data_IF_895257420060
#
_entry.id   IF_895257420060
#
_cell.length_a   1.000
_cell.length_b   1.000
_cell.length_c   1.000
_cell.angle_alpha   90.00
_cell.angle_beta   90.00
_cell.angle_gamma   90.00
#
_symmetry.space_group_name_H-M   'P 1'
#
loop_
_entity.id
_entity.type
_entity.pdbx_description
1 polymer ?
#
# COMPACT_ATOMS: atom_id res chain seq x y z
N UNK A 1 -16.11 -2.19 -21.46
CA UNK A 1 -15.16 -2.54 -20.08
C UNK A 1 -13.68 -3.19 -20.91
N UNK A 2 -13.78 -3.99 -21.62
CA UNK A 2 -12.41 -4.69 -22.07
C UNK A 2 -11.34 -3.61 -23.02
N UNK A 3 -12.07 -2.65 -23.52
CA UNK A 3 -11.42 -1.94 -24.57
C UNK A 3 -11.32 -0.85 -23.48
N UNK A 4 -11.62 -0.23 -22.65
CA UNK A 4 -11.59 0.33 -21.61
C UNK A 4 -10.24 0.32 -20.90
N UNK A 5 -10.20 -1.01 -20.21
CA UNK A 5 -9.16 -1.51 -19.07
C UNK A 5 -7.95 -1.96 -19.96
N UNK A 6 -8.15 -2.29 -21.23
CA UNK A 6 -7.45 -2.62 -22.18
C UNK A 6 -5.41 -2.18 -22.19
N UNK A 7 -5.75 -1.06 -22.61
CA UNK A 7 -4.79 0.07 -22.41
C UNK A 7 -4.05 0.02 -21.61
N UNK A 8 -5.14 0.91 -19.92
CA UNK A 8 -4.43 0.53 -18.68
C UNK A 8 -3.93 -1.13 -18.29
N UNK A 9 -4.41 -1.78 -18.18
CA UNK A 9 -3.64 -3.55 -18.45
C UNK A 9 -2.15 -3.46 -19.15
N UNK A 10 -2.11 -3.12 -20.31
CA UNK A 10 -1.08 -3.60 -21.14
C UNK A 10 -0.08 -2.16 -20.19
N UNK A 11 -0.03 -1.41 -20.11
CA UNK A 11 0.67 -0.61 -18.94
C UNK A 11 1.03 -0.96 -17.91
N UNK A 12 0.11 -1.68 -17.08
CA UNK A 12 0.80 -2.34 -16.04
C UNK A 12 1.34 -3.64 -16.56
N UNK A 13 1.59 -4.32 -17.49
CA UNK A 13 2.21 -5.26 -17.94
C UNK A 13 3.21 -5.05 -17.45
N UNK A 14 3.55 -3.67 -18.89
CA UNK A 14 5.19 -3.07 -18.85
C UNK A 14 5.80 -2.30 -17.70
N UNK A 15 5.02 -1.51 -16.57
CA UNK A 15 5.61 -2.04 -15.33
C UNK A 15 6.15 -2.61 -14.80
N UNK A 16 5.07 -4.31 -14.70
CA UNK A 16 5.61 -5.33 -13.97
C UNK A 16 7.02 -5.63 -14.56
N UNK A 17 6.89 -5.65 -16.04
CA UNK A 17 8.08 -6.53 -16.87
C UNK A 17 9.44 -5.86 -16.02
N UNK A 18 10.00 -4.81 -16.02
CA UNK A 18 11.05 -4.41 -15.23
C UNK A 18 11.22 -3.93 -13.99
N UNK A 19 9.69 -3.64 -12.99
CA UNK A 19 10.14 -3.27 -11.96
C UNK A 19 10.50 -4.81 -10.91
N UNK A 20 9.60 -5.97 -11.47
CA UNK A 20 9.58 -7.01 -10.84
C UNK A 20 11.29 -6.95 -10.53
N UNK A 21 11.67 -7.11 -12.32
CA UNK A 21 13.38 -7.74 -12.42
C UNK A 21 14.55 -6.13 -10.92
N UNK A 22 13.75 -5.06 -11.11
CA UNK A 22 14.45 -4.26 -10.13
C UNK A 22 13.64 -4.48 -8.70
N UNK A 23 12.94 -4.85 -8.88
CA UNK A 23 12.94 -5.25 -7.30
C UNK A 23 13.18 -6.40 -6.51
N UNK A 24 13.80 -7.46 -6.91
CA UNK A 24 14.70 -8.62 -6.75
C UNK A 24 15.76 -7.85 -6.59
N UNK A 25 16.58 -6.98 -7.04
CA UNK A 25 17.87 -6.40 -6.71
C UNK A 25 17.62 -5.99 -5.62
N UNK A 26 16.65 -4.42 -5.19
CA UNK A 26 16.61 -3.58 -4.16
C UNK A 26 16.04 -4.47 -3.34
N UNK A 27 15.33 -5.55 -2.90
CA UNK A 27 15.09 -6.49 -2.06
C UNK A 27 16.38 -6.71 -1.64
N UNK A 28 17.23 -7.55 -2.40
CA UNK A 28 18.60 -8.68 -2.46
C UNK A 28 19.68 -7.23 -1.83
N UNK A 29 19.99 -6.26 -1.98
CA UNK A 29 20.64 -4.97 -1.64
C UNK A 29 20.30 -4.06 -0.27
N UNK A 30 18.72 -4.84 0.28
CA UNK A 30 18.52 -4.05 1.35
C UNK A 30 17.94 -2.78 1.47
N UNK A 31 17.58 -1.94 -0.07
CA UNK A 31 17.42 -0.92 0.33
C UNK A 31 15.99 -0.44 -0.81
N UNK A 32 14.82 -0.77 0.19
CA UNK A 32 13.79 -0.73 -0.20
C UNK A 32 13.07 0.30 -0.48
N UNK A 33 13.97 1.30 0.44
CA UNK A 33 12.94 2.84 -0.32
C UNK A 33 13.18 3.51 -0.87
N UNK A 34 14.28 2.97 -1.89
CA UNK A 34 15.15 4.10 -3.33
C UNK A 34 14.82 4.42 -4.30
N UNK A 35 13.52 3.84 -4.76
CA UNK A 35 12.67 4.70 -5.77
C UNK A 35 11.69 5.61 -4.88
N UNK A 36 11.29 5.59 -3.86
CA UNK A 36 10.49 6.93 -3.12
C UNK A 36 11.79 7.99 -2.92
N UNK A 37 12.66 7.61 -2.68
CA UNK A 37 14.15 8.68 -2.69
C UNK A 37 14.00 9.23 -4.43
N UNK A 38 14.58 8.50 -4.80
CA UNK A 38 14.50 8.64 -6.28
C UNK A 38 13.27 9.53 -7.41
N UNK A 39 11.95 9.19 -6.53
CA UNK A 39 10.64 9.76 -7.20
C UNK A 39 10.78 11.02 -7.00
N UNK A 40 11.16 11.52 -5.20
CA UNK A 40 11.19 12.99 -4.56
C UNK A 40 12.06 13.43 -5.33
N UNK A 41 13.44 13.74 -5.62
CA UNK A 41 14.37 13.75 -6.09
C UNK A 41 13.81 14.23 -7.25
N UNK A 42 13.68 13.71 -8.34
CA UNK A 42 12.75 13.78 -9.83
C UNK A 42 11.59 14.94 -9.57
N UNK A 43 10.77 14.85 -8.54
CA UNK A 43 10.06 15.25 -7.81
C UNK A 43 10.63 17.25 -7.77
N UNK A 44 11.73 17.04 -6.95
CA UNK A 44 12.52 18.70 -6.68
C UNK A 44 13.10 19.09 -8.30
N UNK A 45 13.26 17.85 -8.98
CA UNK A 45 13.91 18.33 -10.27
C UNK A 45 12.78 18.92 -10.93
N UNK A 46 11.35 18.02 -11.50
CA UNK A 46 10.71 18.83 -12.06
C UNK A 46 9.87 20.39 -11.13
N UNK A 47 10.62 20.87 -10.32
CA UNK A 47 9.90 22.01 -9.23
C UNK A 47 10.95 22.81 -9.67
N UNK A 48 12.45 22.35 -9.67
CA UNK A 48 13.44 23.36 -10.77
C UNK A 48 13.42 23.63 -11.52
N UNK A 49 12.71 23.13 -12.61
CA UNK A 49 12.40 23.19 -13.92
C UNK A 49 11.12 24.24 -14.12
N UNK A 50 10.03 24.18 -13.52
CA UNK A 50 9.59 25.03 -12.89
C UNK A 50 9.76 26.16 -12.78
N UNK A 51 10.19 26.98 -11.71
CA UNK A 51 11.10 27.91 -11.00
C UNK A 51 11.98 28.39 -12.44
N UNK A 52 12.63 27.84 -13.42
CA UNK A 52 13.03 27.73 -14.49
C UNK A 52 12.63 28.55 -15.63
N UNK A 53 10.79 28.43 -15.55
CA UNK A 53 9.98 29.25 -16.70
C UNK A 53 9.20 27.63 -17.78
N UNK A 54 10.06 26.80 -17.30
CA UNK A 54 9.64 25.66 -18.37
C UNK A 54 8.13 24.90 -18.02
N UNK A 55 7.13 24.91 -18.38
CA UNK A 55 5.52 24.44 -18.66
C UNK A 55 5.69 23.14 -17.85
N UNK A 56 4.84 22.52 -17.35
CA UNK A 56 5.00 21.44 -16.39
C UNK A 56 4.50 20.53 -17.47
N UNK A 57 4.92 19.14 -17.78
CA UNK A 57 4.97 17.95 -18.81
C UNK A 57 5.80 18.34 -20.10
N UNK A 58 6.31 19.39 -19.38
CA UNK A 58 7.09 19.59 -20.83
C UNK A 58 8.65 18.77 -21.15
N UNK A 59 9.03 18.59 -22.30
CA UNK A 59 10.23 17.76 -22.31
C UNK A 59 11.45 18.30 -21.66
N UNK A 60 11.48 19.60 -21.20
CA UNK A 60 12.53 20.56 -20.64
C UNK A 60 12.40 20.19 -18.92
N UNK A 61 11.18 20.41 -18.61
CA UNK A 61 10.48 19.94 -17.24
C UNK A 61 11.45 18.35 -16.73
N UNK A 62 10.69 17.50 -17.16
CA UNK A 62 11.36 16.19 -17.69
C UNK A 62 12.54 16.24 -17.43
N UNK A 63 13.45 16.73 -18.64
CA UNK A 63 14.67 16.29 -18.32
C UNK A 63 15.65 16.84 -17.16
N UNK A 64 14.80 18.28 -16.40
CA UNK A 64 15.13 18.42 -15.15
C UNK A 64 15.16 17.06 -14.18
N UNK A 65 13.97 16.36 -14.14
CA UNK A 65 13.34 15.68 -13.14
C UNK A 65 14.39 14.30 -13.39
N UNK A 66 14.57 14.00 -14.82
CA UNK A 66 15.61 12.88 -14.89
C UNK A 66 17.00 13.34 -14.94
N UNK A 67 17.32 14.22 -14.69
CA UNK A 67 18.92 15.15 -14.59
C UNK A 67 19.14 14.65 -13.00
N UNK A 68 18.32 15.53 -12.06
CA UNK A 68 18.21 15.31 -10.84
C UNK A 68 18.06 13.87 -10.34
N UNK A 69 17.02 12.57 -10.26
CA UNK A 69 17.37 11.66 -10.35
C UNK A 69 18.35 10.86 -10.59
N UNK A 70 18.91 11.06 -11.67
CA UNK A 70 20.47 10.44 -11.94
C UNK A 70 21.36 10.47 -10.83
N UNK A 71 21.70 11.95 -10.90
CA UNK A 71 22.23 12.69 -10.21
C UNK A 71 22.01 12.23 -8.43
N UNK A 72 20.80 11.61 -8.24
CA UNK A 72 20.74 11.32 -6.77
C UNK A 72 20.93 9.71 -6.63
N UNK A 73 20.47 8.82 -7.78
CA UNK A 73 21.21 7.92 -8.34
C UNK A 73 22.89 7.16 -8.14
N UNK A 74 23.76 8.40 -8.63
CA UNK A 74 24.99 8.36 -8.77
C UNK A 74 25.42 8.71 -7.46
N UNK A 75 24.86 9.51 -6.38
CA UNK A 75 24.82 9.66 -5.16
C UNK A 75 25.12 8.30 -4.48
N UNK A 76 24.05 7.91 -4.42
CA UNK A 76 23.28 6.31 -4.07
C UNK A 76 24.60 5.13 -4.33
N UNK A 77 25.16 5.34 -5.43
CA UNK A 77 26.44 4.75 -6.32
C UNK A 77 27.72 4.99 -5.44
N UNK A 78 27.78 5.99 -5.64
CA UNK A 78 29.41 6.74 -4.35
C UNK A 78 29.43 6.09 -3.00
N UNK A 79 28.18 6.18 -2.68
CA UNK A 79 27.74 5.78 -0.90
C UNK A 79 28.06 4.08 -0.80
N UNK A 80 29.26 4.06 0.08
CA UNK A 80 29.64 2.68 0.89
C UNK A 80 28.77 2.08 1.33
N UNK A 81 28.22 1.03 0.78
CA UNK A 81 26.92 0.30 1.41
C UNK A 81 27.84 -0.87 2.83
N UNK A 82 28.66 -1.05 2.88
CA UNK A 82 29.04 -2.14 3.24
C UNK A 82 30.49 -1.87 4.76
N UNK A 83 30.61 -1.15 4.45
CA UNK A 83 32.05 -0.55 5.53
C UNK A 83 32.04 0.84 5.97
N UNK A 84 30.65 1.33 6.08
CA UNK A 84 30.03 2.87 6.75
C UNK A 84 29.67 2.64 7.88
N UNK A 85 29.38 3.84 8.90
CA UNK A 85 28.99 4.13 10.13
C UNK A 85 27.47 3.90 9.83
N UNK A 86 26.97 4.44 8.54
CA UNK A 86 25.35 4.91 8.09
C UNK A 86 25.16 3.54 7.41
N UNK A 87 23.73 2.67 7.56
CA UNK A 87 23.13 1.75 6.61
C UNK A 87 23.02 2.83 5.13
N UNK A 88 22.93 1.95 4.09
CA UNK A 88 22.35 3.09 2.66
C UNK A 88 21.39 3.43 2.91
N UNK A 89 20.46 2.51 3.36
CA UNK A 89 19.04 3.11 3.58
C UNK A 89 18.54 3.96 4.62
N UNK A 90 19.61 4.43 5.46
CA UNK A 90 19.29 5.47 5.98
C UNK A 90 19.82 6.67 5.42
N UNK A 91 20.88 6.55 4.51
CA UNK A 91 21.31 8.06 3.52
C UNK A 91 19.97 7.78 2.30
N UNK A 92 19.78 7.11 2.03
CA UNK A 92 17.97 7.09 0.78
C UNK A 92 17.20 8.09 1.76
N UNK A 93 16.82 7.34 3.35
CA UNK A 93 15.85 8.07 3.89
C UNK A 93 16.01 9.83 4.12
N UNK A 94 17.32 10.14 4.39
CA UNK A 94 17.56 11.30 4.48
C UNK A 94 17.45 12.47 3.57
N UNK A 95 17.92 11.49 2.26
CA UNK A 95 17.91 12.08 0.62
C UNK A 95 16.52 12.04 0.36
N UNK A 96 15.63 11.38 0.51
CA UNK A 96 13.92 11.47 0.49
C UNK A 96 13.58 12.80 1.36
N UNK A 97 13.87 12.38 2.67
CA UNK A 97 13.40 13.60 3.54
C UNK A 97 13.73 15.22 3.08
N UNK A 98 15.43 15.56 2.49
CA UNK A 98 15.50 16.64 2.60
C UNK A 98 14.91 16.95 1.01
N UNK A 99 14.85 16.38 0.12
CA UNK A 99 14.78 16.10 -1.12
C UNK A 99 12.71 16.80 -1.37
N UNK A 100 11.99 16.05 -0.08
CA UNK A 100 10.50 16.68 0.17
C UNK A 100 10.85 18.06 0.38
N UNK A 101 11.53 17.89 1.31
CA UNK A 101 11.64 19.29 2.43
C UNK A 101 11.72 20.50 1.77
N UNK A 102 12.91 20.18 0.27
CA UNK A 102 13.45 21.10 -0.58
C UNK A 102 12.17 21.24 -1.31
N UNK A 103 11.13 20.74 -1.90
CA UNK A 103 10.31 20.50 -3.36
C UNK A 103 9.05 21.14 -2.27
N UNK A 104 8.79 21.45 -1.08
CA UNK A 104 8.04 22.08 -0.48
C UNK A 104 8.14 23.63 -0.66
N UNK A 105 9.83 23.59 -0.05
CA UNK A 105 9.90 25.34 0.09
C UNK A 105 10.02 25.89 -1.54
N UNK A 106 10.02 25.32 -2.20
CA UNK A 106 10.54 25.83 -4.13
C UNK A 106 9.00 26.18 -4.15
N UNK A 107 8.07 24.91 -3.57
CA UNK A 107 6.87 24.89 -4.24
C UNK A 107 5.36 25.95 -3.74
N UNK A 108 5.88 26.65 -2.92
CA UNK A 108 5.54 27.67 -1.68
C UNK A 108 5.75 28.99 -2.51
N UNK A 109 7.11 29.23 -3.30
CA UNK A 109 7.12 30.35 -4.94
C UNK A 109 6.29 29.68 -5.96
N UNK A 110 5.78 28.69 -6.27
CA UNK A 110 5.23 28.33 -7.32
C UNK A 110 3.72 29.00 -7.18
N UNK A 111 3.06 29.69 -7.98
CA UNK A 111 1.51 29.28 -8.29
C UNK A 111 1.13 28.00 -8.47
N UNK A 112 -0.25 27.21 -7.81
CA UNK A 112 -0.65 26.41 -7.41
C UNK A 112 0.60 25.11 -7.39
N UNK A 113 1.02 25.05 -6.56
CA UNK A 113 1.96 23.71 -6.76
C UNK A 113 1.78 23.50 -6.04
N UNK A 114 0.67 23.28 -4.74
CA UNK A 114 0.39 22.07 -4.31
C UNK A 114 -0.11 21.04 -4.66
N UNK A 115 -1.33 21.80 -5.88
CA UNK A 115 -2.21 20.56 -6.27
C UNK A 115 -1.24 19.71 -7.55
N UNK A 116 -0.52 20.42 -7.92
CA UNK A 116 0.73 19.84 -8.91
C UNK A 116 1.42 18.74 -8.07
N UNK A 117 1.98 18.95 -6.98
CA UNK A 117 2.54 17.84 -5.89
C UNK A 117 1.20 16.74 -5.85
N UNK A 118 0.24 16.73 -5.39
CA UNK A 118 -1.22 15.99 -5.33
C UNK A 118 -0.84 14.91 -6.55
N UNK A 119 -1.29 15.76 -7.56
CA UNK A 119 -0.95 14.70 -8.92
C UNK A 119 0.33 14.22 -9.37
N UNK A 120 1.45 14.61 -9.46
CA UNK A 120 2.50 13.62 -9.75
C UNK A 120 2.48 12.60 -8.62
N UNK A 121 2.01 12.50 -7.62
CA UNK A 121 1.87 11.40 -6.26
C UNK A 121 1.03 10.41 -6.60
N UNK A 122 -0.49 10.71 -7.21
CA UNK A 122 -1.50 9.87 -7.09
C UNK A 122 -1.52 9.30 -8.66
N UNK A 123 -0.63 9.43 -9.99
CA UNK A 123 -0.82 9.37 -11.11
C UNK A 123 -2.19 9.36 -11.74
N UNK A 124 -2.41 8.96 -13.45
CA UNK A 124 -3.28 8.60 -13.98
C UNK A 124 -3.20 7.37 -14.61
N UNK A 125 -3.23 6.08 -14.41
CA UNK A 125 -3.46 5.28 -14.64
C UNK A 125 -4.10 4.77 -16.09
N UNK A 126 -5.39 5.33 -15.98
CA UNK A 126 -6.27 5.43 -17.28
C UNK A 126 -6.55 6.31 -18.11
N UNK A 127 -5.49 7.04 -18.24
CA UNK A 127 -5.48 8.37 -19.16
C UNK A 127 -3.89 7.98 -19.88
N UNK A 128 -3.66 7.03 -20.17
CA UNK A 128 -2.50 6.49 -21.10
C UNK A 128 -2.51 6.27 -21.97
N UNK A 129 -1.95 6.92 -22.84
CA UNK A 129 -2.30 6.67 -24.28
C UNK A 129 -1.19 5.62 -24.89
N UNK A 130 -1.43 4.87 -25.99
CA UNK A 130 -0.80 4.14 -26.81
C UNK A 130 0.66 4.70 -26.85
N UNK A 131 0.80 5.86 -27.18
CA UNK A 131 2.16 6.38 -27.32
C UNK A 131 2.63 6.42 -26.22
N UNK A 132 2.37 6.58 -24.97
CA UNK A 132 3.02 6.92 -23.55
C UNK A 132 3.40 4.93 -22.89
N UNK A 133 2.60 4.51 -23.45
CA UNK A 133 3.07 3.26 -23.34
C UNK A 133 4.14 2.31 -24.48
N UNK A 134 4.05 2.70 -25.59
CA UNK A 134 4.77 2.38 -26.60
C UNK A 134 6.44 3.05 -26.50
N UNK A 135 6.09 3.92 -25.54
CA UNK A 135 7.55 4.72 -25.20
C UNK A 135 8.06 4.07 -24.25
N UNK A 136 7.06 3.44 -23.11
CA UNK A 136 7.66 3.36 -21.73
C UNK A 136 8.12 1.79 -21.84
N UNK A 137 7.72 1.27 -22.79
CA UNK A 137 7.97 -0.61 -23.37
C UNK A 137 9.19 -0.43 -23.81
N UNK A 138 9.45 0.66 -24.85
CA UNK A 138 10.88 1.03 -25.55
C UNK A 138 11.92 1.32 -24.69
N UNK A 139 11.49 2.47 -23.23
CA UNK A 139 12.75 2.66 -22.66
C UNK A 139 13.21 1.23 -21.68
N UNK A 140 11.79 0.45 -21.52
CA UNK A 140 12.00 -0.85 -20.50
C UNK A 140 13.39 -1.61 -21.19
N UNK A 141 12.55 -2.00 -22.28
CA UNK A 141 13.15 -2.69 -23.49
C UNK A 141 14.58 -2.53 -23.53
N UNK A 142 15.22 -1.27 -23.61
CA UNK A 142 16.69 -0.72 -23.60
C UNK A 142 17.27 -1.13 -22.80
N UNK A 143 16.73 -0.43 -21.60
CA UNK A 143 17.44 -0.96 -20.10
C UNK A 143 17.12 -2.47 -19.51
N UNK A 144 16.33 -3.04 -19.75
CA UNK A 144 16.34 -4.80 -19.74
C UNK A 144 17.82 -4.98 -20.77
N UNK A 145 17.67 -4.85 -22.04
CA UNK A 145 18.80 -5.36 -22.77
C UNK A 145 20.48 -4.89 -22.22
N UNK A 146 20.23 -3.77 -21.96
CA UNK A 146 21.43 -3.15 -20.78
C UNK A 146 22.03 -3.99 -19.77
N UNK A 147 20.98 -4.33 -19.07
CA UNK A 147 20.82 -5.36 -17.50
C UNK A 147 21.02 -6.91 -18.15
N UNK A 148 20.59 -6.95 -19.05
CA UNK A 148 20.85 -8.19 -19.96
C UNK A 148 22.22 -8.18 -20.19
N UNK A 149 22.36 -7.66 -20.79
CA UNK A 149 24.16 -7.81 -21.42
C UNK A 149 25.19 -7.79 -20.30
N UNK A 150 25.02 -6.80 -18.92
CA UNK A 150 25.75 -6.81 -17.86
C UNK A 150 24.91 -7.55 -16.90
N UNK A 151 24.15 -8.96 -16.94
CA UNK A 151 23.45 -9.23 -16.15
C UNK A 151 24.72 -10.21 -15.09
N UNK A 152 26.19 -10.48 -15.55
CA UNK A 152 26.71 -11.14 -14.71
C UNK A 152 27.48 -10.23 -13.46
N UNK A 153 27.69 -9.50 -13.56
CA UNK A 153 28.57 -8.23 -12.66
C UNK A 153 26.96 -7.86 -11.49
N UNK A 154 26.09 -7.44 -12.50
CA UNK A 154 24.75 -7.10 -11.72
C UNK A 154 24.29 -7.87 -10.45
N UNK A 155 24.15 -9.31 -11.24
CA UNK A 155 23.44 -10.15 -10.00
C UNK A 155 24.75 -10.41 -9.31
N UNK A 156 26.35 -10.83 -9.44
CA UNK A 156 27.24 -10.68 -8.30
C UNK A 156 26.85 -9.45 -7.16
N UNK A 157 26.88 -8.75 -7.37
CA UNK A 157 26.80 -7.02 -6.68
C UNK A 157 25.50 -7.09 -5.87
N UNK A 158 24.39 -7.44 -6.33
CA UNK A 158 23.34 -7.50 -5.78
C UNK A 158 23.01 -9.00 -4.73
N UNK A 159 23.62 -10.65 -5.27
CA UNK A 159 23.25 -11.64 -4.68
C UNK A 159 24.32 -12.05 -4.18
N UNK A 160 25.49 -11.70 -4.43
CA UNK A 160 26.86 -12.60 -3.68
C UNK A 160 27.90 -11.41 -3.48
N UNK A 161 27.50 -10.40 -2.56
CA UNK A 161 27.87 -9.50 -2.41
C UNK A 161 29.51 -9.65 -1.58
N UNK A 162 29.94 -10.51 -0.84
CA UNK A 162 31.13 -10.72 0.12
C UNK A 162 32.28 -10.73 -0.42
N UNK A 163 32.61 -10.38 -1.88
CA UNK A 163 33.79 -10.47 -2.33
C UNK A 163 34.26 -9.36 -3.19
N UNK A 164 33.43 -8.43 -3.55
CA UNK A 164 33.81 -7.16 -4.07
C UNK A 164 33.75 -5.61 -3.60
N UNK A 165 34.76 -5.64 -3.39
CA UNK A 165 35.43 -4.06 -2.93
C UNK A 165 35.80 -3.65 -4.15
N UNK A 166 35.47 -2.26 -4.33
CA UNK A 166 36.79 -2.06 -5.27
C UNK A 166 35.85 -1.20 -6.68
N UNK A 167 36.50 -0.41 -7.40
CA UNK A 167 36.35 0.55 -8.13
C UNK A 167 35.16 0.02 -9.27
N UNK A 168 35.41 -1.23 -9.90
CA UNK A 168 34.22 -2.01 -10.61
C UNK A 168 33.41 -2.28 -10.20
N UNK A 169 33.22 -2.24 -8.33
CA UNK A 169 31.96 -2.13 -7.82
C UNK A 169 30.90 -0.89 -7.89
N UNK A 170 31.81 0.56 -8.26
CA UNK A 170 30.85 1.32 -7.77
C UNK A 170 30.86 1.81 -9.21
N UNK A 171 31.44 1.09 -10.05
CA UNK A 171 30.66 1.53 -11.96
C UNK A 171 29.48 0.75 -12.05
N UNK A 172 29.43 -0.55 -11.88
CA UNK A 172 28.08 -1.59 -11.80
C UNK A 172 27.45 -0.84 -10.97
N UNK A 173 27.20 -0.19 -9.92
CA UNK A 173 26.45 0.19 -9.02
C UNK A 173 26.01 1.55 -9.95
N UNK A 174 26.52 2.24 -10.56
CA UNK A 174 26.37 3.76 -10.91
C UNK A 174 25.37 3.29 -12.25
N UNK A 175 25.57 2.67 -12.85
CA UNK A 175 25.61 1.60 -14.19
C UNK A 175 23.86 0.95 -13.27
N UNK A 176 23.79 0.87 -12.35
CA UNK A 176 22.32 0.39 -11.89
C UNK A 176 21.09 1.32 -11.36
N UNK A 177 21.84 2.51 -10.47
CA UNK A 177 21.06 3.07 -10.03
C UNK A 177 20.73 4.43 -10.73
N UNK A 178 21.77 4.57 -11.78
CA UNK A 178 20.94 5.53 -13.11
C UNK A 178 19.92 4.85 -13.75
N UNK A 179 20.30 4.08 -14.37
CA UNK A 179 19.23 3.01 -15.30
C UNK A 179 17.71 3.01 -14.27
N UNK A 180 18.15 2.76 -13.01
CA UNK A 180 16.49 2.41 -12.39
C UNK A 180 15.95 3.80 -11.84
N UNK A 181 17.09 5.29 -11.70
CA UNK A 181 16.61 6.77 -11.68
C UNK A 181 16.04 6.97 -12.97
N UNK A 182 16.17 6.24 -13.94
CA UNK A 182 15.59 6.59 -15.24
C UNK A 182 13.97 5.72 -15.62
N UNK A 183 14.43 4.68 -14.91
CA UNK A 183 12.53 3.63 -15.31
C UNK A 183 11.68 4.27 -14.14
N UNK A 184 12.29 4.66 -12.85
CA UNK A 184 11.35 5.57 -11.88
C UNK A 184 10.98 6.62 -12.01
N UNK A 185 12.00 7.44 -12.29
CA UNK A 185 11.27 8.83 -13.24
C UNK A 185 10.33 8.63 -13.95
N UNK A 186 10.36 8.15 -15.52
CA UNK A 186 9.00 7.71 -16.40
C UNK A 186 7.91 6.78 -15.67
N UNK A 187 8.34 6.15 -14.78
CA UNK A 187 7.60 5.28 -14.54
C UNK A 187 6.16 6.37 -13.67
N UNK A 188 7.10 7.09 -12.55
CA UNK A 188 5.99 7.92 -11.76
C UNK A 188 5.23 8.67 -12.50
N UNK A 189 5.58 9.26 -13.52
CA UNK A 189 5.08 10.14 -14.54
C UNK A 189 3.82 9.85 -14.96
N UNK A 190 3.82 8.31 -14.76
CA UNK A 190 2.30 7.91 -15.89
C UNK A 190 1.61 7.16 -14.52
N UNK A 191 1.88 6.09 -13.93
CA UNK A 191 1.23 5.56 -12.86
C UNK A 191 1.35 6.27 -11.88
N UNK A 192 1.89 7.08 -10.91
CA UNK A 192 2.13 7.67 -9.80
C UNK A 192 3.08 7.83 -9.04
N UNK A 193 3.57 7.30 -7.76
CA UNK A 193 4.81 6.69 -7.01
C UNK A 193 4.29 5.73 -6.14
N UNK A 194 2.96 5.68 -5.93
CA UNK A 194 2.62 4.42 -4.59
C UNK A 194 2.52 3.32 -5.50
N UNK A 195 1.74 3.70 -6.86
CA UNK A 195 1.47 2.36 -7.29
C UNK A 195 3.30 2.08 -8.20
N UNK A 196 3.81 3.04 -8.74
CA UNK A 196 5.34 2.08 -8.79
C UNK A 196 6.38 1.33 -8.01
N UNK A 197 6.09 2.16 -6.77
CA UNK A 197 6.98 1.35 -5.57
C UNK A 197 6.26 0.18 -5.39
N UNK A 198 4.93 0.00 -5.35
CA UNK A 198 3.97 -1.69 -5.20
C UNK A 198 4.53 -2.54 -6.40
N UNK A 199 4.88 -2.28 -7.60
CA UNK A 199 5.23 -2.91 -8.64
C UNK A 199 6.25 -3.16 -8.63
N UNK A 200 7.23 -2.33 -7.81
CA UNK A 200 8.91 -2.70 -7.60
C UNK A 200 8.75 -3.70 -6.35
N UNK A 201 7.82 -3.35 -5.13
CA UNK A 201 8.52 -3.94 -3.74
C UNK A 201 7.23 -5.73 -3.73
N UNK A 202 6.06 -5.44 -4.20
CA UNK A 202 5.14 -6.13 -3.49
C UNK A 202 5.46 -7.58 -4.94
N UNK A 203 5.45 -7.63 -5.96
CA UNK A 203 5.59 -8.76 -6.99
C UNK A 203 6.65 -9.41 -6.47
N UNK A 204 8.56 -8.75 -5.99
CA UNK A 204 9.73 -9.30 -5.71
C UNK A 204 9.46 -10.09 -4.41
N UNK A 205 8.56 -9.32 -3.50
CA UNK A 205 8.45 -9.75 -1.72
C UNK A 205 7.62 -11.13 -2.01
N UNK A 206 6.99 -11.26 -2.63
CA UNK A 206 5.68 -12.43 -2.60
C UNK A 206 6.84 -13.13 -3.46
N UNK A 207 7.54 -13.33 -4.65
CA UNK A 207 8.22 -14.22 -5.54
C UNK A 207 9.35 -14.46 -4.29
N UNK A 208 9.86 -13.87 -3.30
CA UNK A 208 10.54 -14.26 -2.36
C UNK A 208 10.40 -14.83 -1.37
N UNK A 209 9.52 -15.08 -1.02
CA UNK A 209 8.90 -15.67 -0.22
C UNK A 209 7.85 -17.22 -0.54
N UNK A 210 7.62 -17.10 -1.96
CA UNK A 210 7.05 -18.71 -2.70
C UNK A 210 8.30 -19.69 -3.38
N UNK A 211 9.54 -18.78 -3.92
CA UNK A 211 10.57 -19.43 -4.51
C UNK A 211 12.14 -18.99 -4.44
N UNK A 212 12.77 -20.33 -4.34
CA UNK A 212 14.39 -20.29 -4.11
C UNK A 212 14.71 -19.66 -6.18
N UNK A 213 15.82 -18.64 -5.76
CA UNK A 213 16.87 -18.52 -7.10
C UNK A 213 16.02 -17.52 -8.04
N UNK A 214 16.87 -16.85 -8.52
CA UNK A 214 16.31 -15.28 -9.48
C UNK A 214 15.48 -15.23 -10.78
N UNK A 215 15.42 -16.45 -11.61
CA UNK A 215 14.98 -16.40 -12.74
C UNK A 215 13.35 -17.10 -12.07
N UNK A 216 12.76 -18.25 -11.34
CA UNK A 216 12.09 -18.37 -10.78
C UNK A 216 11.43 -17.57 -10.19
N UNK A 217 11.82 -16.67 -9.76
CA UNK A 217 11.77 -15.35 -8.28
C UNK A 217 10.91 -14.24 -9.56
N UNK A 218 11.37 -14.79 -10.72
CA UNK A 218 11.29 -13.29 -11.75
C UNK A 218 9.91 -14.08 -12.92
N UNK A 219 9.96 -14.95 -12.79
CA UNK A 219 8.94 -15.38 -13.37
C UNK A 219 7.50 -15.46 -12.34
N UNK A 220 7.47 -15.88 -11.24
CA UNK A 220 6.38 -15.62 -10.43
C UNK A 220 6.26 -14.06 -10.06
N UNK A 221 6.99 -13.06 -10.03
CA UNK A 221 7.01 -11.94 -9.75
C UNK A 221 6.08 -11.04 -11.16
N UNK A 222 6.49 -11.50 -12.46
CA UNK A 222 5.52 -11.07 -13.24
C UNK A 222 3.99 -11.82 -13.43
N UNK A 223 4.18 -13.07 -13.03
CA UNK A 223 2.80 -13.75 -13.08
C UNK A 223 1.41 -13.17 -11.89
N UNK A 224 2.18 -12.48 -10.39
CA UNK A 224 1.65 -11.78 -9.38
C UNK A 224 1.19 -10.34 -9.80
N UNK A 225 2.34 -9.67 -10.49
CA UNK A 225 2.18 -8.60 -10.79
C UNK A 225 0.73 -8.39 -12.36
N UNK A 226 1.19 -9.17 -12.87
CA UNK A 226 -0.10 -9.24 -13.97
C UNK A 226 -1.18 -10.10 -13.51
N UNK A 227 -1.62 -10.41 -12.65
CA UNK A 227 -2.85 -11.04 -12.32
C UNK A 227 -3.31 -10.22 -11.09
N UNK A 228 -2.41 -9.77 -10.37
CA UNK A 228 -2.60 -8.51 -9.38
C UNK A 228 -2.90 -7.60 -10.03
N UNK A 229 -2.78 -6.99 -10.75
CA UNK A 229 -2.81 -5.68 -12.02
C UNK A 229 -4.46 -5.92 -12.45
N UNK A 230 -4.39 -7.21 -13.04
CA UNK A 230 -5.80 -7.19 -13.80
C UNK A 230 -7.36 -7.22 -12.68
N UNK A 231 -6.95 -8.07 -11.49
CA UNK A 231 -7.69 -7.79 -10.06
C UNK A 231 -8.45 -6.81 -9.75
N UNK A 232 -6.58 -5.87 -9.47
CA UNK A 232 -7.25 -4.28 -9.18
C UNK A 232 -7.88 -3.11 -9.78
N UNK A 233 -7.80 -3.37 -11.35
CA UNK A 233 -8.44 -2.66 -12.28
C UNK A 233 -9.71 -3.02 -12.14
N UNK A 234 -9.93 -4.74 -12.56
CA UNK A 234 -11.67 -5.09 -12.64
C UNK A 234 -12.19 -4.38 -10.89
N UNK A 235 -11.24 -4.73 -9.98
CA UNK A 235 -11.91 -4.33 -9.30
C UNK A 235 -12.31 -2.64 -8.60
N UNK A 236 -11.45 -1.84 -9.08
CA UNK A 236 -11.67 0.08 -9.75
C UNK A 236 -12.67 -0.27 -10.27
N UNK A 237 -12.98 -0.63 -11.55
CA UNK A 237 -14.15 -0.72 -12.45
C UNK A 237 -15.46 -0.90 -11.63
N UNK A 238 -15.81 -2.10 -11.46
CA UNK A 238 -16.75 -3.03 -10.86
C UNK A 238 -17.48 -1.80 -9.35
N UNK A 239 -16.42 -1.37 -8.54
CA UNK A 239 -16.60 -0.01 -7.49
C UNK A 239 -16.23 1.25 -7.24
N UNK A 240 -16.05 1.71 -9.02
CA UNK A 240 -15.99 2.90 -8.79
C UNK A 240 -14.95 3.53 -7.82
N UNK A 241 -13.66 2.63 -7.73
CA UNK A 241 -12.17 2.98 -6.80
C UNK A 241 -10.97 4.01 -7.94
N UNK A 242 -10.68 4.56 -7.07
CA UNK A 242 -9.64 5.46 -8.05
C UNK A 242 -8.53 4.20 -8.42
N UNK A 243 -8.33 3.69 -9.32
CA UNK A 243 -7.84 3.06 -10.25
C UNK A 243 -6.01 2.68 -9.54
N UNK A 244 -5.39 3.75 -9.03
CA UNK A 244 -4.02 3.45 -8.85
C UNK A 244 -4.51 2.64 -7.45
N UNK A 245 -5.12 3.42 -6.10
CA UNK A 245 -4.90 2.95 -5.28
C UNK A 245 -5.83 1.78 -4.90
N UNK A 246 -6.81 1.19 -6.08
CA UNK A 246 -7.12 -0.17 -6.10
C UNK A 246 -6.43 -1.10 -6.50
N UNK A 247 -5.20 -0.93 -7.20
CA UNK A 247 -4.32 -1.70 -7.77
C UNK A 247 -3.10 -2.09 -6.70
N UNK A 248 -3.06 -0.85 -5.65
CA UNK A 248 -1.87 -0.69 -4.37
C UNK A 248 -2.87 -1.82 -3.88
N UNK A 249 -3.67 -1.44 -2.89
CA UNK A 249 -4.96 -2.58 -2.45
C UNK A 249 -5.01 -3.84 -2.74
N UNK A 250 -4.86 -3.95 -4.11
CA UNK A 250 -4.90 -5.47 -4.35
C UNK A 250 -3.99 -6.21 -3.90
N UNK A 251 -2.38 -5.38 -4.37
CA UNK A 251 -1.31 -5.93 -3.94
C UNK A 251 -0.70 -6.34 -2.66
N UNK A 252 -1.23 -5.21 -1.61
CA UNK A 252 -1.71 -5.82 -0.40
C UNK A 252 -2.15 -6.58 0.20
N UNK A 253 -3.00 -6.94 -0.34
CA UNK A 253 -3.82 -7.91 -0.09
C UNK A 253 -3.29 -9.13 -0.46
N UNK A 254 -2.85 -9.60 -1.65
CA UNK A 254 -2.29 -10.28 -2.38
C UNK A 254 -0.55 -11.07 -1.77
N UNK A 255 -0.34 -9.42 -0.51
CA UNK A 255 1.04 -10.13 0.00
C UNK A 255 0.62 -10.62 1.57
N UNK A 256 -0.63 -9.99 2.28
CA UNK A 256 -0.89 -10.31 2.93
C UNK A 256 -1.55 -11.80 3.24
N UNK A 257 -2.37 -12.47 2.00
CA UNK A 257 -2.97 -13.89 1.66
C UNK A 257 -1.60 -14.83 1.45
N UNK A 258 -0.71 -14.01 0.90
CA UNK A 258 0.42 -14.86 0.57
C UNK A 258 1.29 -15.72 1.90
N UNK A 259 1.70 -14.45 3.27
CA UNK A 259 2.25 -14.14 4.66
C UNK A 259 1.34 -15.08 4.86
N UNK A 260 0.26 -14.76 4.94
CA UNK A 260 -1.04 -15.93 6.32
C UNK A 260 -0.90 -17.26 5.82
N UNK A 261 -0.57 -17.65 3.80
CA UNK A 261 -0.50 -19.12 3.67
C UNK A 261 0.49 -19.68 4.54
N UNK A 262 1.77 -18.63 4.01
CA UNK A 262 2.73 -19.49 4.47
C UNK A 262 2.77 -19.41 6.31
N UNK A 263 2.61 -18.51 7.02
CA UNK A 263 2.11 -18.57 9.04
C UNK A 263 1.39 -19.96 8.92
N UNK A 264 0.15 -20.50 7.93
CA UNK A 264 -0.41 -21.77 8.74
C UNK A 264 0.06 -22.92 8.12
N UNK A 265 1.23 -22.83 6.78
CA UNK A 265 1.72 -24.20 7.05
C UNK A 265 3.23 -23.78 7.61
N UNK A 266 3.62 -22.66 8.33
CA UNK A 266 4.25 -22.90 9.61
C UNK A 266 3.70 -23.45 10.80
N UNK A 267 2.83 -23.11 10.85
CA UNK A 267 1.99 -23.09 12.24
C UNK A 267 1.77 -25.28 12.29
N UNK A 268 1.25 -25.18 11.02
CA UNK A 268 0.93 -26.56 10.75
C UNK A 268 1.74 -27.86 10.87
N UNK A 269 2.97 -27.32 10.06
CA UNK A 269 4.31 -28.06 10.23
C UNK A 269 4.83 -28.33 11.68
N UNK A 270 4.51 -26.91 12.18
CA UNK A 270 5.44 -27.01 13.35
C UNK A 270 4.59 -27.98 14.78
N UNK A 271 2.82 -27.68 14.78
CA UNK A 271 2.00 -28.97 15.16
C UNK A 271 2.44 -29.94 14.78
N UNK A 272 2.57 -30.73 13.70
CA UNK A 272 3.15 -31.88 13.78
C UNK A 272 4.15 -32.01 14.11
N UNK A 273 5.19 -31.30 14.09
CA UNK A 273 6.43 -32.21 14.83
C UNK A 273 6.87 -31.89 16.58
N UNK A 274 5.68 -30.73 16.88
CA UNK A 274 5.79 -30.75 18.58
C UNK A 274 4.57 -30.73 19.29
N UNK A 275 3.67 -31.02 18.53
CA UNK A 275 2.16 -31.23 18.75
C UNK A 275 1.73 -29.81 19.34
N UNK A 276 0.63 -30.18 20.35
CA UNK A 276 -0.03 -28.78 20.58
C UNK A 276 0.74 -28.11 21.64
N UNK A 277 2.02 -28.13 21.66
CA UNK A 277 2.71 -27.15 22.67
C UNK A 277 3.11 -26.29 21.68
N UNK A 278 3.35 -26.28 20.32
CA UNK A 278 3.79 -25.21 19.32
C UNK A 278 2.70 -24.60 19.57
N UNK A 279 1.60 -24.56 19.30
CA UNK A 279 0.25 -23.06 19.80
C UNK A 279 0.45 -22.46 20.86
N UNK A 280 1.57 -22.76 21.69
CA UNK A 280 1.54 -22.03 23.44
C UNK A 280 2.12 -20.61 22.79
N UNK A 281 2.79 -20.27 22.09
CA UNK A 281 2.86 -18.86 21.57
C UNK A 281 1.82 -17.66 20.92
N UNK A 282 0.98 -18.96 20.05
CA UNK A 282 -0.14 -18.05 19.31
C UNK A 282 -1.30 -18.09 20.30
N UNK A 283 -1.34 -19.49 21.10
CA UNK A 283 -2.46 -19.09 22.35
C UNK A 283 -1.83 -18.24 23.51
N UNK A 284 -1.20 -17.80 23.74
CA UNK A 284 -0.54 -16.24 24.48
C UNK A 284 -0.76 -15.57 23.72
N UNK A 285 -0.44 -15.32 22.98
CA UNK A 285 -0.75 -13.94 22.07
C UNK A 285 -2.27 -13.61 21.76
N UNK A 286 -3.11 -14.49 21.40
CA UNK A 286 -4.73 -14.60 21.52
C UNK A 286 -4.90 -14.07 23.01
N UNK A 287 -4.70 -15.12 24.13
CA UNK A 287 -4.89 -14.41 25.54
C UNK A 287 -5.11 -12.85 25.55
N UNK A 288 -3.58 -12.28 25.75
CA UNK A 288 -3.16 -11.25 25.46
C UNK A 288 -3.75 -9.97 24.83
N UNK A 289 -4.41 -10.48 23.36
CA UNK A 289 -5.54 -9.50 22.50
C UNK A 289 -6.70 -9.51 22.73
N UNK A 290 -7.47 -10.99 23.79
CA UNK A 290 -8.56 -10.51 24.18
C UNK A 290 -8.57 -9.58 25.74
N UNK A 291 -7.19 -9.89 26.42
CA UNK A 291 -7.01 -8.98 27.88
C UNK A 291 -7.01 -6.99 27.43
N UNK A 292 -6.15 -7.21 26.39
CA UNK A 292 -6.14 -6.06 25.82
C UNK A 292 -7.63 -5.56 24.86
N UNK A 293 -8.38 -6.30 24.58
CA UNK A 293 -10.01 -5.80 23.71
C UNK A 293 -10.75 -5.78 25.43
N UNK A 294 -10.65 -6.66 26.00
CA UNK A 294 -11.50 -6.33 27.16
C UNK A 294 -11.18 -5.01 27.98
N UNK A 295 -9.57 -4.79 28.48
CA UNK A 295 -8.76 -3.54 29.29
C UNK A 295 -9.28 -2.28 28.55
N UNK A 296 -9.05 -2.02 27.06
CA UNK A 296 -9.45 -0.88 26.67
C UNK A 296 -11.09 -0.72 26.33
N UNK A 297 -12.14 -1.94 26.26
CA UNK A 297 -13.54 -1.37 26.49
C UNK A 297 -13.61 -0.74 27.73
N UNK A 298 -12.90 -1.59 28.79
CA UNK A 298 -13.32 -0.85 30.07
C UNK A 298 -12.64 0.42 30.56
N UNK A 299 -11.59 0.96 30.02
CA UNK A 299 -11.20 1.85 29.89
C UNK A 299 -11.42 2.88 29.05
N UNK A 300 -11.39 2.84 27.77
CA UNK A 300 -11.90 3.51 27.20
C UNK A 300 -13.54 3.22 26.37
N UNK A 301 -14.41 3.26 26.66
CA UNK A 301 -15.52 2.61 25.97
C UNK A 301 -16.03 3.32 25.48
N UNK A 302 -16.13 4.82 25.08
CA UNK A 302 -16.31 5.80 24.14
C UNK A 302 -15.51 5.54 22.49
N UNK A 303 -14.18 4.88 22.58
CA UNK A 303 -13.80 4.79 21.03
C UNK A 303 -14.33 3.71 20.63
N UNK A 304 -13.76 3.81 19.26
CA UNK A 304 -14.42 2.51 18.08
C UNK A 304 -13.73 1.16 19.09
N UNK A 305 -14.26 -0.05 19.09
CA UNK A 305 -13.83 -0.99 19.33
C UNK A 305 -14.19 -1.82 18.04
N UNK A 306 -13.36 -2.41 17.39
CA UNK A 306 -13.78 -3.00 15.79
C UNK A 306 -14.20 -4.55 16.15
N UNK A 307 -13.82 -5.54 16.91
CA UNK A 307 -14.47 -6.35 17.32
C UNK A 307 -15.75 -6.63 17.82
N UNK A 308 -16.30 -5.71 18.95
CA UNK A 308 -17.54 -5.36 19.05
C UNK A 308 -18.47 -5.11 18.30
N UNK A 309 -18.01 -3.83 17.34
CA UNK A 309 -18.62 -3.84 16.30
C UNK A 309 -19.07 -4.41 15.23
N UNK A 310 -18.31 -5.49 14.88
CA UNK A 310 -18.52 -6.51 14.17
C UNK A 310 -19.08 -7.96 14.73
N UNK A 311 -18.96 -7.94 16.21
CA UNK A 311 -19.85 -8.31 16.71
C UNK A 311 -22.03 -8.25 16.57
N UNK A 312 -21.48 -6.94 17.21
CA UNK A 312 -23.42 -6.21 17.10
C UNK A 312 -23.59 -5.84 15.37
N UNK A 313 -23.06 -6.38 14.37
CA UNK A 313 -23.20 -6.32 12.92
C UNK A 313 -23.84 -7.41 12.97
N UNK A 314 -23.36 -8.94 13.57
CA UNK A 314 -23.93 -9.99 13.44
C UNK A 314 -25.42 -10.80 14.35
N UNK A 315 -25.05 -9.72 15.35
CA UNK A 315 -25.96 -9.91 16.69
C UNK A 315 -26.11 -9.25 16.84
N UNK A 316 -27.38 -7.90 16.42
CA UNK A 316 -27.72 -6.61 16.51
C UNK A 316 -28.25 -6.68 18.26
N UNK A 317 -28.92 -7.85 19.05
CA UNK A 317 -29.31 -7.86 20.30
C UNK A 317 -28.23 -7.72 21.51
N UNK A 318 -26.83 -7.56 21.13
CA UNK A 318 -25.91 -7.51 21.97
C UNK A 318 -26.18 -5.92 22.29
N UNK A 319 -25.95 -4.79 21.31
CA UNK A 319 -26.29 -3.65 21.31
C UNK A 319 -27.39 -3.02 21.89
N UNK A 320 -28.33 -3.89 21.24
CA UNK A 320 -30.37 -3.16 21.78
C UNK A 320 -30.30 -3.60 23.54
N UNK A 321 -30.00 -4.87 24.10
CA UNK A 321 -29.71 -5.32 25.17
C UNK A 321 -29.28 -4.20 25.99
N UNK A 322 -28.59 -3.46 26.36
CA UNK A 322 -28.08 -1.94 26.48
C UNK A 322 -28.14 -0.64 26.02
N UNK A 323 -29.51 -0.80 25.54
CA UNK A 323 -30.29 0.66 24.79
C UNK A 323 -31.38 0.81 25.46
N UNK A 324 -31.83 1.91 26.10
CA UNK A 324 -32.88 2.35 26.57
C UNK A 324 -34.09 1.87 25.44
N UNK A 325 -35.46 2.10 25.71
CA UNK A 325 -36.84 1.65 24.95
C UNK A 325 -36.75 3.15 24.08
N UNK A 326 -36.21 4.49 24.55
CA UNK A 326 -36.29 5.46 23.76
C UNK A 326 -35.13 5.63 22.48
N UNK A 327 -34.02 5.13 23.18
CA UNK A 327 -32.84 5.28 22.43
C UNK A 327 -32.70 3.84 21.35
N UNK A 328 -33.67 2.94 21.51
CA UNK A 328 -34.30 1.79 20.60
C UNK A 328 -35.09 2.24 19.24
N UNK A 329 -35.69 2.96 19.70
CA UNK A 329 -36.92 3.95 18.76
C UNK A 329 -35.74 4.84 17.84
N UNK A 330 -35.09 5.90 18.39
CA UNK A 330 -34.54 6.52 17.69
C UNK A 330 -33.43 6.03 16.99
N UNK A 331 -32.55 4.51 17.11
CA UNK A 331 -32.16 3.99 16.42
C UNK A 331 -32.55 3.27 15.30
N UNK A 332 -33.88 2.89 15.68
CA UNK A 332 -34.25 1.63 14.20
C UNK A 332 -35.09 3.65 13.16
N UNK A 333 -35.65 4.33 14.00
CA UNK A 333 -35.87 5.08 12.82
C UNK A 333 -34.82 5.68 11.87
N UNK A 334 -33.73 6.40 13.11
CA UNK A 334 -32.53 6.65 12.26
C UNK A 334 -32.01 5.61 11.53
N UNK A 335 -31.80 4.57 11.37
CA UNK A 335 -31.25 3.06 10.61
C UNK A 335 -31.96 3.32 9.48
N UNK A 336 -33.53 3.42 9.07
CA UNK A 336 -34.29 3.26 8.43
C UNK A 336 -34.22 4.62 7.27
N UNK A 337 -33.77 6.22 8.40
CA UNK A 337 -33.65 6.91 7.24
C UNK A 337 -32.57 6.86 6.95
N UNK A 338 -31.29 6.29 7.37
CA UNK A 338 -30.03 6.19 7.04
C UNK A 338 -30.20 5.64 5.47
N UNK A 339 -30.96 3.60 6.07
CA UNK A 339 -31.26 3.63 4.52
C UNK A 339 -31.56 3.94 2.78
N UNK A 340 -32.46 4.61 3.51
CA UNK A 340 -33.36 5.41 2.36
C UNK A 340 -32.33 6.74 1.73
N UNK A 341 -31.57 7.37 2.56
CA UNK A 341 -30.77 8.34 1.94
C UNK A 341 -29.35 7.46 1.32
N UNK A 342 -28.61 6.42 1.68
CA UNK A 342 -27.99 5.74 1.24
C UNK A 342 -29.00 5.14 -0.36
N UNK A 343 -29.82 4.72 -0.29
CA UNK A 343 -30.25 3.91 -1.40
C UNK A 343 -29.78 5.33 -2.61
N UNK A 344 -30.70 6.59 -2.08
CA UNK A 344 -30.80 7.70 -3.28
C UNK A 344 -29.66 8.62 -3.56
N UNK A 345 -28.23 8.57 -2.45
CA UNK A 345 -26.97 8.32 -2.93
C UNK A 345 -26.20 7.45 -3.95
N UNK A 346 -26.66 6.15 -3.59
CA UNK A 346 -26.41 5.17 -4.83
C UNK A 346 -26.72 5.70 -5.58
N UNK A 347 -28.16 5.37 -6.14
CA UNK A 347 -28.94 6.03 -7.58
C UNK A 347 -27.64 7.38 -8.34
N UNK A 348 -27.85 8.52 -7.27
CA UNK A 348 -27.28 9.82 -7.78
C UNK A 348 -25.53 9.43 -8.19
N UNK A 349 -24.83 8.69 -7.24
CA UNK A 349 -23.23 8.35 -7.56
C UNK A 349 -23.49 6.97 -8.83
N UNK A 350 -23.65 6.64 -9.20
CA UNK A 350 -24.49 5.60 -10.72
C UNK A 350 -24.40 6.85 -11.50
N UNK A 351 -25.30 7.77 -11.58
CA UNK A 351 -25.62 8.74 -12.14
C UNK A 351 -24.37 9.60 -12.71
N UNK A 352 -23.41 9.70 -11.22
CA UNK A 352 -21.99 10.36 -11.47
C UNK A 352 -21.13 9.71 -11.99
N UNK A 353 -21.31 8.20 -11.97
CA UNK A 353 -20.31 7.47 -12.55
C UNK A 353 -20.62 7.51 -14.28
N UNK A 354 -21.59 7.27 -14.69
CA UNK A 354 -21.88 7.31 -15.92
C UNK A 354 -21.65 8.79 -16.62
N UNK A 355 -21.75 9.59 -15.87
CA UNK A 355 -20.69 11.18 -16.72
C UNK A 355 -19.80 10.84 -16.60
N UNK A 356 -18.68 10.51 -15.90
CA UNK A 356 -17.32 10.61 -15.39
C UNK A 356 -16.61 9.65 -16.40
N UNK A 357 -17.89 8.57 -16.70
CA UNK A 357 -16.71 7.53 -17.77
C UNK A 357 -17.36 7.14 -19.26
N UNK A 358 -18.18 8.37 -19.40
CA UNK A 358 -18.50 9.01 -20.96
C UNK A 358 -20.06 8.28 -21.17
N UNK A 359 -20.75 7.68 -20.21
CA UNK A 359 -21.72 7.00 -20.73
C UNK A 359 -23.13 7.72 -20.97
N UNK A 360 -23.17 8.85 -20.40
CA UNK A 360 -23.66 9.62 -20.25
C UNK A 360 -23.68 11.33 -20.65
N UNK A 361 -23.49 11.95 -21.19
CA UNK A 361 -23.27 13.85 -21.52
C UNK A 361 -24.07 14.59 -20.47
N UNK A 362 -23.98 15.06 -19.33
CA UNK A 362 -24.53 16.07 -18.80
C UNK A 362 -24.16 17.68 -19.23
N UNK A 363 -24.91 18.49 -19.19
CA UNK A 363 -24.50 20.37 -19.61
C UNK A 363 -23.91 20.35 -18.37
N UNK A 364 -22.91 21.66 -18.63
CA UNK A 364 -22.17 22.27 -17.20
C UNK A 364 -23.15 22.54 -15.68
N UNK A 365 -24.29 23.19 -16.14
CA UNK A 365 -25.39 23.47 -14.70
C UNK A 365 -25.81 22.07 -14.35
N UNK A 366 -26.51 21.28 -14.78
CA UNK A 366 -26.56 20.09 -14.25
C UNK A 366 -25.59 19.24 -13.91
N UNK A 367 -24.62 19.05 -13.96
CA UNK A 367 -23.75 18.96 -13.69
C UNK A 367 -22.99 19.26 -12.01
N UNK A 368 -22.70 20.69 -12.00
CA UNK A 368 -23.05 21.08 -10.60
C UNK A 368 -24.01 21.47 -9.63
N UNK A 369 -25.06 21.16 -10.12
CA UNK A 369 -26.42 21.18 -9.59
C UNK A 369 -26.40 19.39 -9.14
N UNK A 370 -25.83 18.10 -9.68
CA UNK A 370 -25.78 16.95 -9.34
C UNK A 370 -24.48 17.01 -7.93
N UNK A 371 -23.41 17.81 -8.48
CA UNK A 371 -22.48 18.07 -7.35
C UNK A 371 -23.09 18.60 -5.60
N UNK A 372 -23.95 19.45 -6.31
CA UNK A 372 -24.51 20.25 -4.77
C UNK A 372 -25.50 19.27 -4.41
N UNK A 373 -26.52 18.68 -4.90
CA UNK A 373 -26.68 17.50 -4.51
C UNK A 373 -27.14 16.62 -3.62
N UNK A 374 -25.47 15.90 -4.05
CA UNK A 374 -24.42 14.44 -3.80
C UNK A 374 -24.05 15.35 -2.22
N UNK A 375 -23.63 16.50 -2.42
CA UNK A 375 -23.08 17.14 -1.44
C UNK A 375 -23.99 17.30 0.03
N UNK A 376 -25.10 17.80 -0.05
CA UNK A 376 -26.20 18.41 0.70
C UNK A 376 -26.70 16.74 1.73
N UNK A 377 -26.99 15.26 0.41
CA UNK A 377 -26.57 14.39 0.79
C UNK A 377 -26.09 13.37 1.35
N UNK A 378 -24.77 13.78 1.26
CA UNK A 378 -23.54 13.10 1.95
C UNK A 378 -24.07 13.82 3.38
N UNK A 379 -24.07 15.10 3.70
CA UNK A 379 -24.10 15.62 4.78
C UNK A 379 -24.98 15.19 5.99
N UNK A 380 -25.77 14.53 5.25
CA UNK A 380 -27.34 14.02 5.76
C UNK A 380 -26.96 12.90 6.34
N UNK A 381 -26.55 11.44 5.54
CA UNK A 381 -26.12 10.55 5.62
C UNK A 381 -24.67 10.67 7.04
N UNK A 382 -24.41 11.59 6.68
CA UNK A 382 -23.01 12.29 7.91
C UNK A 382 -23.57 12.47 9.52
N UNK A 383 -25.13 12.76 9.37
CA UNK A 383 -25.47 13.35 10.33
C UNK A 383 -26.22 12.04 11.14
N UNK A 384 -26.87 11.03 10.16
CA UNK A 384 -27.65 10.02 10.34
C UNK A 384 -27.01 8.94 11.10
N UNK A 385 -25.33 8.85 10.80
CA UNK A 385 -23.98 7.56 10.74
C UNK A 385 -23.41 8.52 12.23
N UNK A 386 -23.84 9.72 12.42
CA UNK A 386 -23.27 10.25 13.78
C UNK A 386 -24.27 10.02 15.24
N UNK A 387 -25.33 10.08 14.99
CA UNK A 387 -26.53 9.78 15.88
C UNK A 387 -26.69 8.53 16.19
N UNK A 388 -26.25 7.51 14.93
CA UNK A 388 -25.68 6.03 15.51
C UNK A 388 -24.55 5.56 16.06
N UNK A 389 -23.70 6.42 16.07
CA UNK A 389 -22.16 6.34 16.51
C UNK A 389 -22.31 6.80 18.30
N UNK A 390 -23.28 7.97 18.47
CA UNK A 390 -23.58 7.96 19.61
C UNK A 390 -24.25 7.32 20.72
N UNK A 391 -25.32 6.78 20.03
CA UNK A 391 -26.44 5.79 20.26
C UNK A 391 -25.27 4.60 21.04
N UNK A 392 -24.12 3.87 19.90
CA UNK A 392 -23.48 2.69 20.12
C UNK A 392 -22.25 3.51 21.49
N UNK A 393 -21.60 4.17 20.82
CA UNK A 393 -21.26 4.63 22.31
C UNK A 393 -21.96 4.55 23.62
N UNK A 394 -23.21 5.26 24.05
CA UNK A 394 -23.73 5.17 25.29
C UNK A 394 -23.76 3.70 25.29
N UNK A 395 -24.28 2.38 24.63
CA UNK A 395 -24.47 1.19 24.73
C UNK A 395 -23.24 0.69 25.70
N UNK A 396 -21.90 1.19 24.60
CA UNK A 396 -20.48 0.60 25.40
C UNK A 396 -20.51 1.42 26.58
N UNK A 397 -20.79 2.20 27.26
CA UNK A 397 -20.33 2.73 28.35
C UNK A 397 -21.22 1.47 29.63
N UNK A 398 -22.64 1.09 28.90
CA UNK A 398 -23.13 0.23 29.77
C UNK A 398 -22.77 -0.81 29.68
N UNK A 399 -22.05 -1.76 28.79
CA UNK A 399 -21.19 -3.24 28.34
C UNK A 399 -20.47 -2.71 28.75
N UNK A 400 -19.41 -1.69 29.22
CA UNK A 400 -18.04 -2.62 29.32
C UNK A 400 -17.48 -3.20 30.40
N UNK A 401 -18.38 -3.23 31.91
CA UNK A 401 -18.30 -3.87 33.21
C UNK A 401 -18.63 -5.81 32.51
N UNK A 402 -19.93 -5.43 31.85
CA UNK A 402 -20.50 -7.22 30.87
C UNK A 402 -19.69 -7.46 30.28
N UNK A 403 -18.85 -6.93 29.65
CA UNK A 403 -18.59 -7.33 28.47
C UNK A 403 -16.68 -7.84 28.53
N UNK A 404 -16.32 -6.85 29.37
CA UNK A 404 -14.75 -6.29 29.53
C UNK A 404 -14.35 -7.16 31.09
N UNK A 405 -15.21 -7.63 31.83
CA UNK A 405 -14.52 -8.30 32.90
C UNK A 405 -14.37 -9.78 32.38
N UNK A 406 -15.69 -10.57 31.27
CA UNK A 406 -15.39 -11.43 31.46
C UNK A 406 -14.36 -12.10 30.40
N UNK A 407 -13.82 -10.96 29.20
CA UNK A 407 -12.82 -11.23 28.95
C UNK A 407 -11.45 -11.56 29.17
N UNK A 408 -11.21 -10.26 29.96
CA UNK A 408 -10.13 -10.50 31.28
C UNK A 408 -10.22 -11.92 31.76
N UNK A 409 -11.05 -12.26 32.33
CA UNK A 409 -11.36 -13.66 32.89
C UNK A 409 -10.85 -14.75 32.31
N UNK A 410 -11.41 -14.90 30.88
CA UNK A 410 -11.27 -15.68 29.55
C UNK A 410 -10.12 -15.79 29.60
N UNK A 411 -9.27 -14.64 29.24
CA UNK A 411 -7.74 -14.18 28.93
C UNK A 411 -7.01 -14.80 30.02
N UNK A 412 -7.24 -14.57 31.22
CA UNK A 412 -6.53 -15.24 32.30
C UNK A 412 -6.57 -16.53 32.35
N UNK A 413 -7.61 -17.55 32.34
CA UNK A 413 -7.90 -18.95 32.50
C UNK A 413 -7.39 -19.15 31.02
N UNK A 414 -7.27 -18.73 30.11
CA UNK A 414 -6.59 -19.27 28.92
C UNK A 414 -4.82 -19.19 29.04
N UNK A 415 -4.19 -17.87 30.10
CA UNK A 415 -2.99 -18.25 30.03
C UNK A 415 -2.46 -18.93 30.90
N UNK A 416 -3.44 -19.36 31.89
CA UNK A 416 -3.14 -20.52 32.56
C UNK A 416 -3.19 -21.88 32.35
N UNK A 417 -4.06 -22.69 31.49
CA UNK A 417 -4.42 -23.75 30.52
C UNK A 417 -2.88 -23.75 30.13
N UNK A 418 -2.04 -23.31 29.37
CA UNK A 418 -1.70 -23.67 28.06
C UNK A 418 -0.21 -24.58 28.87
N UNK A 419 -0.16 -25.79 28.67
CA UNK A 419 0.94 -26.85 29.25
C UNK A 419 2.30 -26.01 29.57
N UNK A 420 3.27 -25.94 30.43
CA UNK A 420 4.75 -25.38 30.82
C UNK A 420 5.26 -26.54 29.91
N UNK A 421 6.43 -26.38 29.44
CA UNK A 421 7.29 -27.44 28.56
C UNK A 421 8.12 -27.91 30.34
N UNK A 422 7.80 -29.26 30.06
CA UNK A 422 8.52 -29.90 31.21
C UNK A 422 10.15 -29.99 31.30
N UNK A 423 10.54 -28.83 31.96
CA UNK A 423 12.38 -28.98 32.31
C UNK A 423 12.63 -30.06 32.43
N UNK A 424 13.44 -30.28 31.28
CA UNK A 424 14.05 -31.93 31.26
C UNK A 424 15.45 -31.45 32.17
N UNK A 425 15.00 -32.14 33.04
CA UNK A 425 16.04 -32.56 34.01
C UNK A 425 16.81 -33.18 33.93
N UNK A 426 18.36 -32.48 33.22
CA UNK A 426 19.55 -32.59 33.03
C UNK A 426 19.96 -33.69 34.25
N UNK A 427 19.98 -34.72 34.22
CA UNK A 427 20.62 -35.93 35.23
C UNK A 427 21.95 -36.10 34.63
N UNK A 428 22.89 -34.93 35.69
CA UNK A 428 24.10 -35.27 35.95
C UNK A 428 24.28 -36.42 36.45
N UNK A 429 24.79 -37.11 35.63
CA UNK A 429 25.46 -38.35 36.11
C UNK A 429 26.70 -38.50 36.62
N UNK A 430 27.28 -39.08 37.55
CA UNK A 430 28.75 -38.49 38.49
C UNK A 430 29.69 -39.30 37.45
#
# INVERSE_FOLDING_TARGET
>A
MIDLLALPFLACLVLTGIHAYLGLHVLARGVIFVDLALAQVAALGITVGLLAGHAPGSAAAYGYALAFAVGGGLLFAVTPVRKGPLPQEAIIGIVYAVSAALTVLVVDRAPQGAERIKQLLVGSILTVTAGDVAGLAALYAAVGLVHALARGPLLAISFAPADAAGLRVVVWDALFYASFALVVTSSVRLAGVLLVFSYLVVPAAIAALLVVGVGPRLAVGWLVGAVVSAAGLVAAYRWDLPTGAAVVAAFGAALALTAAARGARAVTAAVRAQGVVALRPAVLALAVLIALAGALLMLFPMMDHPWLDGLERIVPSVQEAFLTRTERGVRRDTTEALARSEAQLGELRTLESDVQWGARTLDPERRERLRQFLAGRNELVAGDRLVLRTLRARARERQRYWLGLPLLALSGLAAISVPRRARSRATSSP
#
